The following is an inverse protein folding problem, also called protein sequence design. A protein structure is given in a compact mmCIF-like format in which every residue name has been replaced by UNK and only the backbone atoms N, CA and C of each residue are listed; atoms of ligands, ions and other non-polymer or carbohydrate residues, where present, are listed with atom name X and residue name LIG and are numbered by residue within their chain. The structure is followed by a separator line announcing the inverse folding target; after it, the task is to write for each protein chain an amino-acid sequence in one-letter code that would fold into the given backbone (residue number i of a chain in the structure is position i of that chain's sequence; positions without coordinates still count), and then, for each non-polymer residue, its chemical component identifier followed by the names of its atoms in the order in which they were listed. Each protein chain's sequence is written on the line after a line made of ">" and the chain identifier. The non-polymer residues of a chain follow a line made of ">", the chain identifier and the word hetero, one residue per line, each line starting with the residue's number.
data_IF_127565438839
#
_entry.id   IF_127565438839
#
_cell.length_a   1.000
_cell.length_b   1.000
_cell.length_c   1.000
_cell.angle_alpha   90.00
_cell.angle_beta   90.00
_cell.angle_gamma   90.00
#
_symmetry.space_group_name_H-M   'P 1'
#
loop_
_entity.id
_entity.type
_entity.pdbx_description
1 polymer ?
#
# COMPACT_ATOMS: atom_id res chain seq x y z
N UNK A 1 57.85 -25.46 17.04
CA UNK A 1 56.60 -24.53 16.99
C UNK A 1 56.83 -23.21 16.41
N UNK A 2 57.09 -22.71 15.29
CA UNK A 2 57.48 -21.36 14.66
C UNK A 2 55.88 -20.26 15.04
N UNK A 3 56.08 -19.80 15.99
CA UNK A 3 55.12 -18.53 15.89
C UNK A 3 55.16 -18.14 14.57
N UNK A 4 53.70 -18.06 14.06
CA UNK A 4 53.78 -17.38 12.63
C UNK A 4 53.02 -15.82 13.08
N UNK A 5 54.31 -14.65 12.61
CA UNK A 5 53.78 -13.37 12.84
C UNK A 5 52.50 -12.48 12.12
N UNK A 6 52.40 -11.93 13.59
CA UNK A 6 50.91 -11.12 12.35
C UNK A 6 50.85 -10.59 11.64
N UNK A 7 52.42 -9.96 10.75
CA UNK A 7 52.61 -9.63 9.74
C UNK A 7 52.90 -10.20 8.56
N UNK A 8 53.04 -12.15 8.77
CA UNK A 8 53.08 -12.83 8.48
C UNK A 8 51.60 -13.70 7.64
N UNK A 9 51.21 -13.67 8.58
CA UNK A 9 49.29 -14.27 8.50
C UNK A 9 48.89 -13.11 7.52
N UNK A 10 48.99 -11.90 7.68
CA UNK A 10 48.35 -10.71 6.72
C UNK A 10 48.85 -10.59 5.04
N UNK A 11 49.85 -11.06 5.78
CA UNK A 11 50.66 -10.72 3.65
C UNK A 11 50.33 -12.38 3.15
N UNK A 12 50.05 -13.88 3.82
CA UNK A 12 49.18 -14.53 3.04
C UNK A 12 48.02 -15.07 2.92
N UNK A 13 47.10 -14.30 3.88
CA UNK A 13 46.03 -13.62 3.91
C UNK A 13 45.90 -12.71 2.22
N UNK A 14 46.06 -11.71 2.10
CA UNK A 14 46.16 -11.27 0.91
C UNK A 14 46.48 -11.86 -0.26
N UNK A 15 47.57 -12.41 -0.14
CA UNK A 15 47.90 -13.16 -1.31
C UNK A 15 46.44 -14.66 -1.75
N UNK A 16 45.97 -15.11 -0.87
CA UNK A 16 44.91 -16.09 -1.27
C UNK A 16 43.64 -14.95 -2.05
N UNK A 17 43.38 -15.97 -3.40
CA UNK A 17 42.04 -15.07 -3.62
C UNK A 17 40.58 -15.39 -3.22
N UNK A 18 40.44 -16.37 -2.29
CA UNK A 18 39.80 -16.67 -0.87
C UNK A 18 39.65 -15.36 -0.10
N UNK A 19 40.76 -14.98 0.21
CA UNK A 19 41.02 -14.05 1.79
C UNK A 19 40.49 -13.16 1.10
N UNK A 20 40.88 -12.80 -0.21
CA UNK A 20 40.39 -10.79 -0.83
C UNK A 20 39.00 -11.26 -1.07
N UNK A 21 38.64 -12.68 -1.67
CA UNK A 21 36.93 -12.41 -1.68
C UNK A 21 36.68 -12.19 0.03
N UNK A 22 36.60 -13.09 0.43
CA UNK A 22 36.36 -12.46 2.04
C UNK A 22 36.30 -11.04 2.94
N UNK A 23 37.51 -10.60 2.60
CA UNK A 23 37.85 -9.11 3.26
C UNK A 23 36.62 -8.04 2.41
N UNK A 24 36.44 -8.43 0.68
CA UNK A 24 36.04 -7.52 -0.19
C UNK A 24 34.31 -7.72 0.18
N UNK A 25 33.70 -8.89 0.84
CA UNK A 25 32.15 -9.33 1.66
C UNK A 25 32.05 -8.43 2.81
N UNK A 26 33.51 -8.92 3.47
CA UNK A 26 32.89 -7.80 5.13
C UNK A 26 33.07 -6.73 4.74
N UNK A 27 33.50 -6.07 3.96
CA UNK A 27 34.19 -4.41 3.52
C UNK A 27 32.61 -3.95 2.84
N UNK A 28 31.96 -5.01 2.05
CA UNK A 28 31.17 -4.38 2.11
C UNK A 28 29.60 -4.89 2.74
N UNK A 29 29.38 -5.59 3.67
CA UNK A 29 28.76 -5.57 4.50
C UNK A 29 29.07 -4.72 6.10
N UNK A 30 29.92 -4.22 6.24
CA UNK A 30 30.42 -2.95 6.71
C UNK A 30 30.06 -1.36 6.12
N UNK A 31 29.79 -1.36 4.69
CA UNK A 31 29.45 -0.43 3.80
C UNK A 31 27.98 -0.14 4.31
N UNK A 32 27.61 -1.84 3.78
CA UNK A 32 25.53 -1.73 3.93
C UNK A 32 25.38 -1.50 4.90
N UNK A 33 25.81 -1.97 6.28
CA UNK A 33 26.01 -1.23 7.67
C UNK A 33 25.99 -0.13 7.95
N UNK A 34 26.79 0.87 7.65
CA UNK A 34 26.90 1.81 7.60
C UNK A 34 25.89 2.82 6.59
N UNK A 35 25.69 2.52 5.68
CA UNK A 35 24.36 2.98 4.56
C UNK A 35 22.78 2.99 5.19
N UNK A 36 22.75 2.03 6.07
CA UNK A 36 21.64 1.32 6.32
C UNK A 36 20.99 2.00 7.59
N UNK A 37 22.31 2.65 8.49
CA UNK A 37 22.24 3.25 9.50
C UNK A 37 22.08 4.98 9.37
N UNK A 38 22.38 5.47 8.37
CA UNK A 38 22.26 6.80 7.75
C UNK A 38 20.93 6.77 6.75
N UNK A 39 20.24 5.60 5.80
CA UNK A 39 19.16 6.16 5.16
C UNK A 39 17.83 5.67 6.03
N UNK A 40 17.75 4.91 6.47
CA UNK A 40 16.72 4.09 7.40
C UNK A 40 16.54 4.53 8.84
N UNK A 41 15.66 5.36 8.89
CA UNK A 41 15.54 6.14 10.51
C UNK A 41 14.81 4.82 11.20
N UNK A 42 16.01 5.02 12.66
CA UNK A 42 15.89 3.59 13.53
C UNK A 42 13.93 3.50 14.09
N UNK A 43 13.47 4.46 14.12
CA UNK A 43 12.12 3.98 14.06
C UNK A 43 11.16 3.49 12.93
N UNK A 44 11.66 3.56 12.11
CA UNK A 44 11.49 2.22 11.30
C UNK A 44 11.46 0.92 11.79
N UNK A 45 13.06 0.54 12.67
CA UNK A 45 13.24 -0.82 13.09
C UNK A 45 12.57 -0.74 14.43
N UNK A 46 12.22 0.26 14.85
CA UNK A 46 11.59 -0.01 16.34
C UNK A 46 10.29 -0.34 16.13
N UNK A 47 9.37 0.26 14.88
CA UNK A 47 8.41 -0.29 14.58
C UNK A 47 8.17 -1.71 13.68
N UNK A 48 9.45 -2.16 13.88
CA UNK A 48 9.11 -3.84 12.93
C UNK A 48 8.15 -4.46 13.88
N UNK A 49 7.70 -4.93 14.37
CA UNK A 49 6.76 -5.19 15.22
C UNK A 49 5.85 -4.97 15.66
N UNK A 50 5.37 -3.68 15.28
CA UNK A 50 4.33 -2.89 15.62
C UNK A 50 3.33 -3.34 13.83
N UNK A 51 2.32 -4.63 14.14
CA UNK A 51 1.38 -4.40 12.82
C UNK A 51 0.70 -3.37 11.97
N UNK A 52 0.67 -2.54 12.97
CA UNK A 52 -0.55 -1.25 12.73
C UNK A 52 0.38 -0.26 11.57
N UNK A 53 1.85 -0.13 11.98
CA UNK A 53 2.49 0.91 10.97
C UNK A 53 3.06 -0.26 9.71
N UNK A 54 2.38 -1.27 9.15
CA UNK A 54 2.59 -2.24 7.80
C UNK A 54 1.09 -2.27 7.51
N UNK A 55 0.04 -1.94 7.83
CA UNK A 55 -0.63 -2.42 7.51
C UNK A 55 -1.51 -1.56 6.02
N UNK A 56 -0.92 -0.90 5.55
CA UNK A 56 -0.86 0.14 4.29
C UNK A 56 -0.46 -0.27 3.44
N UNK A 57 0.97 -1.51 3.44
CA UNK A 57 1.82 -2.27 3.05
C UNK A 57 0.78 -3.56 1.99
N UNK A 58 1.41 -3.96 1.08
CA UNK A 58 0.97 -5.22 0.43
C UNK A 58 1.28 -6.54 0.99
N UNK A 59 0.66 -7.67 1.44
CA UNK A 59 0.81 -8.92 2.04
C UNK A 59 1.40 -9.72 1.06
N UNK A 60 2.56 -9.93 1.53
CA UNK A 60 3.41 -11.17 1.06
C UNK A 60 3.58 -10.99 -0.82
N UNK A 61 4.28 -9.92 -0.95
CA UNK A 61 4.50 -9.65 -2.29
C UNK A 61 5.59 -9.75 -2.78
N UNK A 62 5.95 -9.61 -3.84
CA UNK A 62 7.08 -10.02 -5.41
C UNK A 62 8.06 -8.64 -5.29
N UNK A 63 9.54 -8.52 -5.24
CA UNK A 63 9.86 -7.50 -5.76
C UNK A 63 9.14 -6.86 -6.61
N UNK A 64 9.09 -5.19 -7.14
CA UNK A 64 8.79 -4.52 -8.19
C UNK A 64 9.45 -5.31 -9.07
N UNK A 65 11.06 -5.52 -9.53
CA UNK A 65 11.94 -5.85 -10.62
C UNK A 65 11.82 -7.41 -10.99
N UNK A 66 10.38 -7.66 -10.81
CA UNK A 66 10.04 -9.17 -11.15
C UNK A 66 9.20 -8.90 -12.22
N UNK A 67 8.63 -7.81 -12.52
CA UNK A 67 7.79 -7.08 -13.54
C UNK A 67 8.86 -7.11 -15.05
N UNK A 68 10.09 -7.02 -14.88
CA UNK A 68 11.19 -6.81 -16.22
C UNK A 68 11.28 -8.30 -16.40
N UNK A 69 10.93 -9.44 -16.27
CA UNK A 69 10.98 -10.75 -16.44
C UNK A 69 9.98 -11.69 -16.12
N UNK A 70 8.98 -11.10 -16.49
CA UNK A 70 7.81 -11.79 -16.52
C UNK A 70 6.93 -11.31 -17.34
N UNK A 71 5.98 -12.18 -18.65
CA UNK A 71 5.40 -11.45 -19.45
C UNK A 71 4.23 -10.87 -18.94
N UNK A 72 2.87 -11.39 -18.01
CA UNK A 72 2.13 -10.95 -17.12
C UNK A 72 2.81 -10.24 -16.10
N UNK A 73 2.26 -8.72 -16.44
CA UNK A 73 2.51 -7.67 -15.25
C UNK A 73 1.77 -7.79 -14.08
N UNK A 74 2.37 -7.79 -13.11
CA UNK A 74 1.96 -7.99 -11.72
C UNK A 74 1.23 -6.74 -11.24
N UNK A 75 0.49 -6.51 -10.60
CA UNK A 75 -0.08 -5.06 -10.24
C UNK A 75 1.31 -4.86 -9.01
N UNK A 76 1.50 -3.65 -8.97
CA UNK A 76 2.27 -2.66 -8.04
C UNK A 76 1.46 -2.14 -7.18
N UNK A 77 2.00 -1.84 -5.81
CA UNK A 77 1.42 -1.53 -4.71
C UNK A 77 1.30 0.00 -5.06
N UNK A 78 0.05 0.55 -5.19
CA UNK A 78 0.13 1.78 -5.46
C UNK A 78 -0.82 2.96 -4.34
N UNK A 79 0.21 4.03 -3.87
CA UNK A 79 -0.53 5.08 -2.89
C UNK A 79 -0.82 6.45 -3.65
N UNK A 80 -2.41 6.79 -3.52
CA UNK A 80 -2.73 7.76 -3.57
C UNK A 80 -2.97 8.60 -3.17
N UNK A 81 -2.17 9.66 -2.44
CA UNK A 81 -2.11 10.70 -1.35
C UNK A 81 -2.75 12.63 -1.80
N UNK A 82 -3.07 12.70 -3.23
CA UNK A 82 -2.90 13.98 -3.33
C UNK A 82 -4.23 13.64 -4.63
N UNK A 83 -5.69 13.35 -3.68
CA UNK A 83 -6.54 13.64 -4.73
C UNK A 83 -6.91 15.16 -4.87
N UNK A 84 -7.96 14.63 -6.43
CA UNK A 84 -8.41 16.06 -6.66
C UNK A 84 -9.73 16.23 -5.79
N UNK A 85 -9.71 17.19 -5.18
CA UNK A 85 -11.05 17.83 -4.48
C UNK A 85 -11.59 18.80 -4.80
N UNK A 86 -13.18 18.63 -5.13
CA UNK A 86 -14.02 19.49 -5.66
C UNK A 86 -15.37 19.37 -4.53
N UNK A 87 -15.13 20.97 -4.21
CA UNK A 87 -16.41 21.52 -3.49
C UNK A 87 -17.51 21.69 -4.24
N UNK A 88 -18.79 21.09 -3.96
CA UNK A 88 -19.92 22.11 -4.11
C UNK A 88 -20.74 22.36 -2.88
N UNK A 89 -21.26 24.24 -2.98
CA UNK A 89 -22.38 24.77 -1.88
C UNK A 89 -23.37 24.80 -2.84
N UNK A 90 -24.50 23.78 -2.74
CA UNK A 90 -25.88 23.93 -3.05
C UNK A 90 -26.48 23.75 -1.78
N UNK A 91 -28.07 23.63 -2.18
CA UNK A 91 -28.71 23.25 -0.56
C UNK A 91 -28.15 21.59 -0.07
N UNK A 92 -27.25 21.09 -0.69
CA UNK A 92 -26.24 19.92 0.07
C UNK A 92 -25.20 20.40 0.08
N UNK A 93 -24.22 20.84 0.65
CA UNK A 93 -22.76 20.88 0.49
C UNK A 93 -22.10 19.34 0.60
N UNK A 94 -21.31 19.41 -0.45
CA UNK A 94 -20.64 17.88 -0.70
C UNK A 94 -19.39 18.36 -1.23
N UNK A 95 -18.45 17.66 -0.46
CA UNK A 95 -17.16 17.21 -0.34
C UNK A 95 -16.74 16.16 -1.43
N UNK A 96 -16.24 16.18 -2.59
CA UNK A 96 -15.32 14.98 -3.44
C UNK A 96 -14.22 15.13 -3.38
N UNK A 97 -13.04 13.95 -2.73
CA UNK A 97 -12.20 13.67 -3.02
C UNK A 97 -12.29 12.61 -4.12
N UNK A 98 -11.33 12.99 -5.39
CA UNK A 98 -11.31 12.12 -6.42
C UNK A 98 -9.39 11.58 -6.58
N UNK A 99 -9.52 9.86 -6.75
CA UNK A 99 -8.46 9.41 -7.18
C UNK A 99 -8.48 8.98 -7.91
N UNK A 100 -7.72 9.33 -9.32
CA UNK A 100 -7.75 9.10 -10.67
C UNK A 100 -6.78 8.03 -10.45
N UNK A 101 -6.58 6.56 -11.33
CA UNK A 101 -5.45 5.76 -11.62
C UNK A 101 -5.78 5.15 -12.91
N UNK A 102 -4.38 4.92 -13.82
CA UNK A 102 -4.51 4.05 -14.80
C UNK A 102 -4.02 2.25 -14.46
N UNK A 103 -5.00 1.70 -14.55
CA UNK A 103 -4.78 0.47 -14.10
C UNK A 103 -4.03 -0.11 -15.63
N UNK A 104 -3.13 -0.75 -15.78
CA UNK A 104 -2.30 -1.71 -16.68
C UNK A 104 -1.91 -3.01 -16.95
N UNK A 105 -1.76 -3.36 -15.87
CA UNK A 105 -1.55 -4.68 -15.12
C UNK A 105 -2.26 -5.97 -15.66
N UNK A 106 -1.99 -7.40 -15.40
CA UNK A 106 -2.34 -8.61 -16.05
C UNK A 106 -3.24 -9.25 -15.03
N UNK A 107 -3.17 -8.92 -14.29
CA UNK A 107 -3.53 -9.69 -12.64
C UNK A 107 -4.13 -8.47 -11.97
N UNK A 108 -5.43 -8.95 -10.66
CA UNK A 108 -5.93 -8.35 -10.03
C UNK A 108 -5.02 -7.83 -8.34
N UNK A 109 -5.38 -6.37 -8.23
CA UNK A 109 -4.76 -5.96 -6.77
C UNK A 109 -5.31 -7.04 -5.98
N UNK A 110 -4.56 -6.74 -4.95
CA UNK A 110 -5.33 -7.78 -3.54
C UNK A 110 -5.62 -7.33 -2.83
N UNK A 111 -6.27 -5.95 -2.80
CA UNK A 111 -6.96 -5.30 -1.74
C UNK A 111 -7.01 -3.50 -2.23
N UNK A 112 -7.88 -3.01 -1.26
CA UNK A 112 -7.58 -1.68 -1.47
C UNK A 112 -7.90 -0.68 -0.17
N UNK A 113 -7.81 -0.22 0.62
CA UNK A 113 -7.63 0.26 1.76
C UNK A 113 -8.06 2.25 1.48
N UNK A 114 -9.05 2.55 2.11
CA UNK A 114 -9.15 4.44 2.01
C UNK A 114 -9.10 4.72 3.47
N UNK A 115 -7.72 5.59 3.80
CA UNK A 115 -8.00 6.15 4.75
C UNK A 115 -7.55 7.98 5.09
N UNK A 116 -8.72 8.25 6.15
CA UNK A 116 -8.92 9.52 5.34
C UNK A 116 -8.73 10.46 7.18
N UNK A 117 -8.64 11.50 7.43
CA UNK A 117 -8.52 12.52 8.88
C UNK A 117 -9.95 13.35 8.08
N UNK A 118 -11.23 13.66 8.70
CA UNK A 118 -12.42 14.93 8.45
C UNK A 118 -12.47 15.80 9.83
N UNK A 119 -12.16 16.76 9.52
CA UNK A 119 -12.76 18.10 10.80
C UNK A 119 -14.70 18.16 10.35
N UNK A 120 -15.54 17.66 11.57
CA UNK A 120 -17.07 17.64 11.05
C UNK A 120 -17.42 18.40 12.23
N UNK A 121 -18.64 19.23 12.35
CA UNK A 121 -19.46 18.72 13.03
C UNK A 121 -20.81 18.38 12.76
N UNK A 122 -21.95 17.64 13.28
CA UNK A 122 -23.54 17.59 12.80
C UNK A 122 -23.25 16.34 12.43
N UNK A 123 -24.26 16.25 11.21
CA UNK A 123 -24.09 14.51 10.75
C UNK A 123 -23.94 14.56 9.34
N UNK A 124 -22.82 13.56 9.04
CA UNK A 124 -22.51 14.05 7.79
C UNK A 124 -22.47 12.77 7.00
N UNK A 125 -23.17 12.34 5.51
CA UNK A 125 -23.31 11.16 4.36
C UNK A 125 -21.79 11.14 3.80
N UNK A 126 -20.78 9.89 4.40
CA UNK A 126 -19.75 9.32 3.43
C UNK A 126 -20.39 8.57 2.29
N UNK A 127 -20.11 8.88 1.28
CA UNK A 127 -20.00 7.67 0.37
C UNK A 127 -18.64 7.26 -0.18
N UNK A 128 -18.20 6.13 -1.11
CA UNK A 128 -17.60 6.08 -1.49
C UNK A 128 -18.03 5.01 -2.97
N UNK A 129 -17.11 5.74 -3.69
CA UNK A 129 -17.80 4.78 -5.70
C UNK A 129 -16.93 4.92 -6.07
N UNK A 130 -16.71 4.17 -7.09
CA UNK A 130 -15.68 3.24 -8.43
C UNK A 130 -16.22 3.69 -9.71
N UNK A 131 -15.54 4.51 -10.22
CA UNK A 131 -16.52 4.62 -11.42
C UNK A 131 -14.72 4.00 -12.64
N UNK A 132 -15.43 2.58 -13.11
CA UNK A 132 -14.02 1.80 -14.18
C UNK A 132 -14.17 2.34 -15.06
N UNK A 133 -13.46 1.55 -15.87
CA UNK A 133 -13.18 1.98 -17.46
C UNK A 133 -14.18 1.70 -18.56
N UNK A 134 -15.35 0.64 -18.45
CA UNK A 134 -16.29 0.72 -19.14
C UNK A 134 -17.34 1.54 -18.51
N UNK A 135 -17.02 2.78 -18.01
CA UNK A 135 -18.51 3.65 -17.50
C UNK A 135 -19.29 3.67 -16.18
N UNK A 136 -19.15 2.14 -16.26
CA UNK A 136 -20.17 1.77 -15.04
C UNK A 136 -19.71 2.31 -13.46
N UNK A 137 -20.70 2.56 -12.64
CA UNK A 137 -20.40 3.43 -11.32
C UNK A 137 -20.51 2.25 -10.55
N UNK A 138 -19.64 1.58 -9.54
CA UNK A 138 -20.26 0.37 -8.39
C UNK A 138 -20.11 1.43 -6.93
N UNK A 139 -21.32 1.70 -6.06
CA UNK A 139 -21.32 2.15 -4.71
C UNK A 139 -20.68 1.25 -3.81
N UNK A 140 -19.35 1.22 -3.66
CA UNK A 140 -18.96 0.80 -2.34
C UNK A 140 -19.58 0.71 -1.22
N UNK A 141 -19.62 2.03 -0.50
CA UNK A 141 -19.70 2.07 0.83
C UNK A 141 -20.78 3.54 0.80
N UNK A 142 -22.04 3.36 1.86
CA UNK A 142 -22.39 4.45 1.90
C UNK A 142 -23.02 4.42 3.28
N UNK A 143 -22.33 5.31 4.58
CA UNK A 143 -22.34 5.31 5.80
C UNK A 143 -22.73 7.05 6.54
N UNK A 144 -23.62 7.01 7.35
CA UNK A 144 -23.41 8.74 7.98
C UNK A 144 -22.16 8.37 9.13
N UNK A 145 -21.15 9.18 8.93
CA UNK A 145 -20.43 9.51 10.15
C UNK A 145 -20.75 9.83 11.27
N UNK A 146 -20.20 9.82 12.54
CA UNK A 146 -20.82 9.44 14.10
C UNK A 146 -21.34 11.09 14.07
N UNK A 147 -22.66 11.51 14.83
CA UNK A 147 -22.84 12.94 15.17
C UNK A 147 -22.00 13.50 16.12
N UNK A 148 -21.87 14.65 16.00
CA UNK A 148 -21.01 15.69 17.24
C UNK A 148 -21.67 17.04 17.35
N UNK A 149 -22.17 17.66 17.87
CA UNK A 149 -22.16 18.78 18.42
C UNK A 149 -21.23 19.78 18.35
N UNK A 150 -20.02 19.77 18.44
CA UNK A 150 -19.30 20.52 18.41
C UNK A 150 -17.95 19.51 17.06
N UNK A 151 -17.17 20.34 16.72
CA UNK A 151 -15.89 20.36 15.68
C UNK A 151 -15.60 19.46 15.98
N UNK A 152 -15.27 18.37 15.62
CA UNK A 152 -14.38 17.03 15.86
C UNK A 152 -13.39 16.60 14.37
N UNK A 153 -12.19 16.16 14.97
CA UNK A 153 -11.53 14.93 13.83
C UNK A 153 -11.47 13.80 14.61
N UNK A 154 -12.11 13.20 13.01
CA UNK A 154 -13.16 11.80 12.76
C UNK A 154 -11.53 11.07 11.89
N UNK A 155 -10.87 10.26 12.14
CA UNK A 155 -9.71 9.36 11.60
C UNK A 155 -10.69 8.39 11.15
N UNK A 156 -10.45 7.91 9.92
CA UNK A 156 -11.44 6.28 9.95
C UNK A 156 -10.22 5.40 8.60
N UNK A 157 -10.44 4.44 8.52
CA UNK A 157 -9.88 3.88 8.15
C UNK A 157 -10.66 2.49 7.03
N UNK A 158 -11.16 2.36 6.06
CA UNK A 158 -12.04 1.76 5.10
C UNK A 158 -11.12 0.65 4.49
N UNK A 159 -11.66 -0.77 4.64
CA UNK A 159 -11.00 -1.70 3.80
C UNK A 159 -11.91 -2.59 3.10
N UNK A 160 -11.19 -2.92 1.50
CA UNK A 160 -12.17 -3.66 0.48
C UNK A 160 -12.85 -4.48 1.20
N UNK A 161 -12.19 -5.52 2.42
CA UNK A 161 -12.71 -6.86 2.95
C UNK A 161 -13.72 -6.44 3.99
N UNK A 162 -13.99 -5.02 3.76
CA UNK A 162 -15.50 -4.94 5.06
C UNK A 162 -16.67 -5.47 4.23
N UNK A 163 -17.60 -5.80 5.30
CA UNK A 163 -18.73 -6.92 4.77
C UNK A 163 -19.72 -6.33 4.22
N UNK A 164 -19.58 -4.48 4.55
CA UNK A 164 -20.94 -3.60 3.70
C UNK A 164 -20.54 -3.31 2.23
N UNK A 165 -19.16 -2.92 2.45
CA UNK A 165 -18.43 -3.75 0.87
C UNK A 165 -19.24 -4.25 0.07
N UNK A 166 -18.19 -5.57 0.83
CA UNK A 166 -18.90 -7.06 -0.02
C UNK A 166 -19.84 -6.97 -0.70
N UNK A 167 -20.70 -6.73 0.11
CA UNK A 167 -22.57 -6.35 0.19
C UNK A 167 -22.55 -6.13 -0.62
N UNK A 168 -22.50 -4.56 -0.65
CA UNK A 168 -22.79 -3.85 -2.19
C UNK A 168 -22.04 -3.96 -3.26
N UNK A 169 -20.62 -4.01 -3.42
CA UNK A 169 -20.21 -5.12 -4.80
C UNK A 169 -21.11 -5.95 -5.05
N UNK A 170 -21.70 -7.05 -4.62
CA UNK A 170 -21.64 -7.81 -4.98
C UNK A 170 -23.19 -7.58 -5.39
N UNK A 171 -24.65 -6.69 -4.62
CA UNK A 171 -25.51 -6.00 -5.68
C UNK A 171 -25.46 -5.50 -6.44
N UNK A 172 -24.97 -4.46 -6.62
CA UNK A 172 -24.31 -3.72 -7.89
C UNK A 172 -23.93 -4.63 -9.47
N UNK A 173 -22.83 -5.26 -8.59
CA UNK A 173 -22.21 -6.52 -9.85
C UNK A 173 -23.71 -7.37 -10.38
N UNK A 174 -24.51 -7.75 -9.63
CA UNK A 174 -25.38 -8.95 -9.86
C UNK A 174 -26.44 -8.14 -10.99
N UNK A 175 -26.89 -7.01 -10.19
CA UNK A 175 -27.75 -5.77 -11.24
C UNK A 175 -27.13 -5.87 -12.74
N UNK A 176 -25.68 -5.53 -12.88
CA UNK A 176 -25.09 -4.84 -14.11
C UNK A 176 -24.43 -6.73 -14.62
N UNK A 177 -25.01 -8.10 -14.29
CA UNK A 177 -24.98 -9.48 -14.61
C UNK A 177 -23.25 -9.43 -14.73
N UNK A 178 -22.82 -9.15 -13.62
CA UNK A 178 -21.02 -9.21 -13.84
C UNK A 178 -20.62 -9.91 -12.74
N UNK A 179 -21.45 -9.99 -11.80
CA UNK A 179 -21.07 -11.21 -10.54
C UNK A 179 -20.63 -12.23 -10.63
N UNK A 180 -19.81 -13.20 -10.69
CA UNK A 180 -19.03 -14.27 -10.38
C UNK A 180 -18.97 -14.92 -9.26
N UNK A 181 -19.35 -15.61 -8.57
CA UNK A 181 -19.55 -16.19 -7.54
C UNK A 181 -18.09 -17.14 -7.11
N UNK A 182 -16.82 -17.11 -7.93
CA UNK A 182 -15.32 -17.66 -7.47
C UNK A 182 -14.50 -16.48 -7.61
N UNK A 183 -15.26 -15.17 -7.72
CA UNK A 183 -14.45 -14.14 -7.39
C UNK A 183 -14.29 -13.55 -6.12
N UNK A 184 -13.30 -12.83 -5.38
CA UNK A 184 -13.39 -11.98 -4.27
C UNK A 184 -14.11 -10.76 -4.87
N UNK A 185 -14.64 -9.69 -4.23
CA UNK A 185 -15.28 -9.08 -4.18
C UNK A 185 -14.20 -7.95 -4.87
N UNK A 186 -13.33 -7.71 -4.52
CA UNK A 186 -12.32 -6.89 -4.78
C UNK A 186 -11.31 -6.89 -6.10
N UNK A 187 -11.74 -8.26 -6.71
CA UNK A 187 -11.38 -9.02 -8.10
C UNK A 187 -12.18 -8.26 -8.85
N UNK A 188 -13.53 -8.71 -8.53
CA UNK A 188 -14.94 -8.36 -9.44
C UNK A 188 -14.75 -6.97 -9.72
N UNK A 189 -14.23 -5.97 -8.72
CA UNK A 189 -14.39 -4.31 -9.44
C UNK A 189 -13.33 -4.38 -10.16
N UNK A 190 -12.55 -5.11 -10.33
CA UNK A 190 -11.35 -5.22 -11.53
C UNK A 190 -11.50 -5.95 -12.88
N UNK A 191 -12.48 -6.91 -12.95
CA UNK A 191 -13.23 -7.68 -13.90
C UNK A 191 -13.87 -7.34 -14.95
N UNK A 192 -13.73 -7.74 -16.13
CA UNK A 192 -14.64 -7.16 -17.33
C UNK A 192 -15.68 -8.63 -17.46
N UNK A 193 -16.55 -8.91 -18.05
CA UNK A 193 -17.21 -9.55 -18.31
C UNK A 193 -17.32 -11.01 -18.43
N UNK A 194 -15.92 -11.17 -18.82
CA UNK A 194 -15.15 -12.61 -19.66
C UNK A 194 -14.75 -13.19 -17.91
N UNK A 195 -14.28 -12.60 -17.13
CA UNK A 195 -13.38 -12.92 -15.47
C UNK A 195 -12.11 -12.50 -15.78
N UNK A 196 -11.85 -11.54 -16.98
CA UNK A 196 -10.48 -10.78 -17.43
C UNK A 196 -10.25 -9.55 -16.86
N UNK A 197 -9.06 -9.07 -16.32
CA UNK A 197 -8.84 -7.82 -15.94
C UNK A 197 -9.49 -6.59 -17.07
N UNK A 198 -9.83 -6.01 -16.19
CA UNK A 198 -10.38 -5.28 -16.77
C UNK A 198 -9.53 -3.59 -17.23
N UNK A 199 -8.71 -3.79 -17.78
CA UNK A 199 -7.51 -2.20 -17.97
C UNK A 199 -8.06 -0.98 -18.41
N UNK A 200 -7.28 -0.07 -17.85
CA UNK A 200 -8.06 0.91 -18.45
C UNK A 200 -8.08 2.43 -16.53
N UNK A 201 -8.80 3.61 -17.25
CA UNK A 201 -8.57 4.44 -16.03
C UNK A 201 -9.69 4.29 -15.05
N UNK A 202 -9.29 4.29 -13.78
CA UNK A 202 -10.61 4.04 -13.06
C UNK A 202 -10.55 5.14 -11.96
N UNK A 203 -11.69 5.84 -11.48
CA UNK A 203 -11.54 6.93 -10.63
C UNK A 203 -12.64 6.62 -9.24
N UNK A 204 -11.70 6.47 -8.24
CA UNK A 204 -12.41 6.33 -7.06
C UNK A 204 -12.89 7.69 -6.37
N UNK A 205 -14.89 7.79 -6.31
CA UNK A 205 -14.76 9.03 -5.71
C UNK A 205 -15.27 9.05 -4.10
N UNK A 206 -14.95 9.92 -3.37
CA UNK A 206 -15.26 10.03 -1.83
C UNK A 206 -16.63 10.98 -1.97
N UNK A 207 -17.48 10.94 -1.58
CA UNK A 207 -18.28 12.10 -1.04
C UNK A 207 -18.64 11.88 0.12
N UNK A 208 -18.43 13.70 0.48
CA UNK A 208 -19.00 13.75 2.00
C UNK A 208 -20.09 14.93 1.75
N UNK A 209 -21.05 14.48 2.08
CA UNK A 209 -22.41 15.11 2.20
C UNK A 209 -22.97 15.85 3.68
N UNK A 210 -23.38 16.85 3.75
CA UNK A 210 -23.69 17.91 4.68
C UNK A 210 -24.79 18.80 4.26
N UNK A 211 -25.31 19.07 5.50
CA UNK A 211 -26.19 20.18 5.62
C UNK A 211 -25.87 21.52 6.51
N UNK A 212 -25.28 22.34 5.28
CA UNK A 212 -25.03 23.96 5.86
C UNK A 212 -23.97 24.10 7.70
N UNK A 213 -23.60 22.70 7.58
CA UNK A 213 -22.63 22.24 8.62
C UNK A 213 -20.82 22.46 7.92
N UNK A 214 -19.91 22.78 8.40
CA UNK A 214 -18.47 23.02 8.09
C UNK A 214 -17.90 21.34 8.10
N UNK A 215 -17.93 21.25 7.11
CA UNK A 215 -16.73 20.13 6.76
C UNK A 215 -15.41 20.08 5.90
N UNK A 216 -14.46 19.48 6.49
CA UNK A 216 -13.38 19.83 5.45
C UNK A 216 -12.05 18.41 6.17
N UNK A 217 -11.74 17.98 5.02
CA UNK A 217 -10.94 17.10 4.83
C UNK A 217 -9.45 17.49 5.04
N UNK A 218 -8.91 16.65 5.96
CA UNK A 218 -7.14 17.09 6.45
C UNK A 218 -6.27 16.46 5.61
N UNK A 219 -6.91 14.85 5.88
CA UNK A 219 -5.98 13.89 4.83
C UNK A 219 -6.80 12.40 4.43
N UNK A 220 -6.08 12.43 3.16
CA UNK A 220 -6.75 11.37 2.55
C UNK A 220 -6.19 10.71 1.66
N UNK A 221 -6.00 9.67 1.66
CA UNK A 221 -5.24 8.75 0.88
C UNK A 221 -6.23 7.67 0.29
N UNK A 222 -5.99 7.21 -0.79
CA UNK A 222 -6.52 5.52 -1.26
C UNK A 222 -5.43 4.48 -1.54
N UNK A 223 -5.23 3.59 -0.94
CA UNK A 223 -3.70 2.40 -0.89
C UNK A 223 -4.94 1.32 -1.88
N UNK A 224 -4.25 1.33 -2.90
CA UNK A 224 -4.16 -0.12 -3.88
C UNK A 224 -3.34 -1.24 -3.65
N UNK A 225 -3.92 -2.38 -2.91
CA UNK A 225 -2.88 -3.87 -2.68
C UNK A 225 -2.33 -3.97 -3.99
N UNK A 226 -1.03 -4.07 -3.94
CA UNK A 226 -0.29 -4.57 -4.96
C UNK A 226 0.19 -5.87 -4.80
N UNK A 227 0.57 -7.33 -6.00
CA UNK A 227 1.21 -8.05 -5.37
C UNK A 227 2.88 -7.94 -5.84
N UNK A 228 2.72 -6.96 -6.00
CA UNK A 228 4.57 -6.42 -6.23
C UNK A 228 5.15 -5.20 -5.60
N UNK A 229 6.00 -5.07 -4.59
CA UNK A 229 6.35 -3.81 -4.33
C UNK A 229 7.88 -3.55 -3.30
N UNK A 230 8.40 -2.67 -3.77
CA UNK A 230 9.58 -2.26 -3.30
C UNK A 230 10.71 -3.31 -3.94
N UNK A 231 11.89 -3.40 -3.40
CA UNK A 231 13.04 -4.24 -4.16
C UNK A 231 13.42 -5.93 -3.48
N UNK A 232 12.60 -5.93 -2.41
CA UNK A 232 12.60 -7.14 -1.77
C UNK A 232 11.47 -8.36 -1.32
N UNK A 233 10.21 -6.94 -1.68
CA UNK A 233 8.76 -7.40 -1.24
C UNK A 233 8.84 -7.24 0.33
N UNK A 234 7.54 -7.91 0.76
CA UNK A 234 6.93 -8.17 2.15
C UNK A 234 6.78 -9.47 2.18
N UNK A 235 6.49 -10.23 3.53
CA UNK A 235 6.33 -10.65 4.05
C UNK A 235 4.79 -11.25 4.63
N UNK A 236 4.43 -12.05 5.46
CA UNK A 236 3.43 -12.31 5.43
C UNK A 236 2.65 -11.45 6.35
N UNK A 237 3.54 -10.42 7.29
CA UNK A 237 3.05 -9.30 8.37
C UNK A 237 2.76 -7.92 7.73
N UNK A 238 3.34 -7.96 6.30
CA UNK A 238 3.41 -6.81 5.19
C UNK A 238 4.76 -6.28 5.61
N UNK A 239 5.35 -6.61 6.27
CA UNK A 239 6.73 -5.79 6.75
C UNK A 239 7.81 -5.90 5.43
N UNK A 240 7.85 -4.30 4.56
CA UNK A 240 9.16 -4.54 4.26
C UNK A 240 10.79 -5.36 4.18
N UNK A 241 10.82 -6.47 3.67
CA UNK A 241 11.88 -7.11 3.93
C UNK A 241 13.25 -6.62 3.86
N UNK A 242 13.29 -5.46 2.67
CA UNK A 242 14.52 -4.40 2.84
C UNK A 242 15.03 -4.01 4.08
N UNK A 243 13.97 -3.39 4.40
CA UNK A 243 13.76 -2.93 6.37
C UNK A 243 14.86 -3.94 7.31
N UNK A 244 14.27 -5.02 7.38
CA UNK A 244 14.88 -6.06 8.20
C UNK A 244 15.94 -6.55 7.92
N UNK A 245 16.05 -6.61 6.27
CA UNK A 245 17.65 -7.14 6.06
C UNK A 245 19.21 -5.85 6.38
N UNK A 246 18.63 -4.58 6.28
CA UNK A 246 19.38 -3.25 5.91
C UNK A 246 19.69 -3.55 7.33
N UNK A 247 18.59 -3.78 8.50
CA UNK A 247 18.90 -3.11 9.61
C UNK A 247 19.46 -4.64 10.79
N UNK A 248 19.05 -5.86 9.98
CA UNK A 248 19.83 -7.20 10.45
C UNK A 248 21.47 -7.15 10.05
N UNK A 249 21.46 -6.44 9.14
CA UNK A 249 22.77 -6.08 8.87
C UNK A 249 24.23 -5.96 10.24
N UNK A 250 23.72 -4.46 10.46
CA UNK A 250 24.62 -3.71 11.91
C UNK A 250 24.31 -4.85 12.91
N UNK A 251 23.41 -5.22 12.77
CA UNK A 251 23.14 -5.64 14.64
C UNK A 251 24.22 -7.15 14.23
N UNK A 252 24.11 -8.14 12.93
CA UNK A 252 24.73 -9.14 12.70
C UNK A 252 26.83 -9.13 12.78
N UNK A 253 26.53 -7.67 12.85
CA UNK A 253 28.36 -7.37 12.58
C UNK A 253 28.50 -7.15 13.59
N UNK A 254 27.99 -6.96 15.05
CA UNK A 254 28.45 -6.60 16.28
C UNK A 254 28.22 -7.32 17.60
N UNK A 255 27.80 -8.87 16.77
CA UNK A 255 27.87 -10.05 17.98
C UNK A 255 28.81 -10.39 17.17
#
# INVERSE_FOLDING_TARGET
>A
MSSISGPEIRKEFVKSKVGLVGIGILAGLIILSAVSAITIPIDTFKQWNNPGSWISYPKTSVPVWINYFVSEKIPEHLILDNPTTITKDDAISVISNQFGMQYHYDDFPSDFIYEFDVEYSGSHLLQISVIRPDQSEILLLSKTLPYSDTTVTHHERIFSTDNNIKKNVQIYLSEMGLYRQNMSSEDMIFANMDGKVLKGDYLFLVNIYGTNEKVSVIDSKLIIGGKAYGMMGTDELRRDLIVGLLWGTPLALFI
#
